data_IF_503269429304
#
_entry.id   IF_503269429304
#
_cell.length_a   1.000
_cell.length_b   1.000
_cell.length_c   1.000
_cell.angle_alpha   90.00
_cell.angle_beta   90.00
_cell.angle_gamma   90.00
#
_symmetry.space_group_name_H-M   'P 1'
#
loop_
_entity.id
_entity.type
_entity.pdbx_description
1 polymer ?
#
# COMPACT_ATOMS: atom_id res chain seq x y z
N UNK A 1 -24.43 -40.16 20.59
CA UNK A 1 -23.04 -40.14 20.37
C UNK A 1 -23.26 -40.10 18.94
N UNK A 2 -23.26 -40.50 17.86
CA UNK A 2 -23.24 -40.08 16.76
C UNK A 2 -23.44 -39.02 16.12
N UNK A 3 -24.93 -38.42 16.77
CA UNK A 3 -25.49 -37.27 16.31
C UNK A 3 -24.79 -36.18 16.86
N UNK A 4 -24.04 -35.96 18.33
CA UNK A 4 -23.37 -35.21 19.02
C UNK A 4 -22.02 -34.96 17.70
N UNK A 5 -21.39 -36.07 17.25
CA UNK A 5 -20.17 -35.77 16.91
C UNK A 5 -20.11 -34.71 15.22
N UNK A 6 -21.71 -35.28 14.45
CA UNK A 6 -21.94 -34.85 13.42
C UNK A 6 -22.55 -33.01 13.67
N UNK A 7 -22.81 -32.33 14.79
CA UNK A 7 -23.09 -31.19 15.83
C UNK A 7 -21.68 -30.72 15.54
N UNK A 8 -20.11 -31.28 16.53
CA UNK A 8 -19.09 -30.43 16.35
C UNK A 8 -18.91 -30.59 15.32
N UNK A 9 -18.44 -31.32 14.29
CA UNK A 9 -18.22 -31.05 12.81
C UNK A 9 -18.59 -29.95 11.91
N UNK A 10 -20.10 -29.55 12.14
CA UNK A 10 -20.72 -28.61 11.72
C UNK A 10 -20.23 -26.59 12.14
N UNK A 11 -19.95 -27.03 13.69
CA UNK A 11 -19.76 -25.99 14.13
C UNK A 11 -18.30 -25.33 14.03
N UNK A 12 -17.49 -26.10 13.65
CA UNK A 12 -15.58 -26.06 12.97
C UNK A 12 -15.84 -25.48 11.76
N UNK A 13 -16.80 -25.65 11.04
CA UNK A 13 -16.55 -25.47 9.70
C UNK A 13 -16.82 -23.74 9.43
N UNK A 14 -17.76 -22.74 10.37
CA UNK A 14 -18.59 -21.59 10.85
C UNK A 14 -17.20 -20.69 11.21
N UNK A 15 -16.02 -21.41 11.96
CA UNK A 15 -15.25 -20.39 12.73
C UNK A 15 -13.91 -20.03 11.94
N UNK A 16 -14.25 -19.76 10.39
CA UNK A 16 -12.85 -19.57 9.60
C UNK A 16 -12.94 -18.15 9.27
N UNK A 17 -13.38 -17.08 9.64
CA UNK A 17 -12.76 -15.76 9.04
C UNK A 17 -12.34 -14.81 9.65
N UNK A 18 -10.74 -14.80 9.99
CA UNK A 18 -10.48 -13.68 10.45
C UNK A 18 -10.49 -12.03 9.63
N UNK A 19 -11.27 -11.25 10.30
CA UNK A 19 -10.64 -10.32 9.37
C UNK A 19 -9.65 -9.01 10.02
N UNK A 20 -8.88 -9.16 8.98
CA UNK A 20 -7.44 -8.51 8.77
C UNK A 20 -7.92 -6.75 8.76
N UNK A 21 -7.44 -6.08 9.78
CA UNK A 21 -7.50 -4.98 9.28
C UNK A 21 -6.77 -4.35 8.42
N UNK A 22 -7.23 -3.93 7.51
CA UNK A 22 -6.82 -3.21 6.03
C UNK A 22 -6.80 -2.21 6.47
N UNK A 23 -5.89 -1.44 6.84
CA UNK A 23 -5.50 -0.04 6.89
C UNK A 23 -5.06 0.70 5.64
N UNK A 24 -6.23 1.98 4.73
CA UNK A 24 -5.81 2.36 3.81
C UNK A 24 -4.94 3.60 4.17
N UNK A 25 -3.71 3.72 3.14
CA UNK A 25 -3.08 5.39 3.96
C UNK A 25 -3.31 5.72 2.74
N UNK A 26 -2.82 7.17 3.09
CA UNK A 26 -2.61 8.64 1.19
C UNK A 26 -1.06 9.41 1.74
N UNK A 27 -0.61 9.21 0.77
CA UNK A 27 0.42 10.02 0.61
C UNK A 27 0.11 11.33 -0.38
N UNK A 28 0.56 12.57 -0.44
CA UNK A 28 0.79 13.55 -0.99
C UNK A 28 2.49 14.30 -0.60
N UNK A 29 2.70 15.05 -1.71
CA UNK A 29 3.98 15.77 -1.52
C UNK A 29 4.23 16.50 -2.66
N UNK A 30 5.17 17.63 -2.53
CA UNK A 30 6.09 18.06 -3.39
C UNK A 30 6.95 17.41 -3.71
N UNK A 31 8.11 16.97 -4.55
CA UNK A 31 9.42 16.76 -4.90
C UNK A 31 10.15 17.90 -5.34
N UNK A 32 10.96 18.29 -5.17
CA UNK A 32 12.27 19.18 -5.33
C UNK A 32 13.53 18.66 -5.65
N UNK A 33 13.71 18.77 -6.89
CA UNK A 33 15.22 18.16 -7.29
C UNK A 33 15.33 19.73 -8.88
N UNK A 34 14.84 20.15 -8.85
CA UNK A 34 14.58 21.02 -10.34
C UNK A 34 13.51 21.21 -11.13
N UNK A 35 13.21 21.76 -12.06
CA UNK A 35 12.06 21.96 -13.06
C UNK A 35 11.24 20.36 -13.37
N UNK A 36 10.73 20.00 -12.77
CA UNK A 36 10.40 18.39 -13.03
C UNK A 36 8.90 18.80 -13.54
N UNK A 37 8.87 18.51 -15.34
CA UNK A 37 7.85 18.40 -16.26
C UNK A 37 6.40 17.79 -15.39
N UNK A 38 5.41 18.47 -15.34
CA UNK A 38 3.87 18.00 -14.84
C UNK A 38 3.82 16.02 -15.55
N UNK A 39 3.99 15.46 -15.12
CA UNK A 39 3.77 14.24 -15.74
C UNK A 39 5.05 13.00 -15.09
N UNK A 40 5.76 13.24 -14.36
CA UNK A 40 7.07 12.93 -13.94
C UNK A 40 6.61 11.86 -12.77
N UNK A 41 7.36 10.74 -13.24
CA UNK A 41 7.09 9.44 -12.43
C UNK A 41 7.46 9.44 -11.06
N UNK A 42 5.85 8.83 -10.24
CA UNK A 42 6.25 8.97 -8.67
C UNK A 42 6.21 7.64 -8.17
N UNK A 43 7.15 6.90 -7.69
CA UNK A 43 7.00 5.40 -7.13
C UNK A 43 7.01 5.48 -5.66
N UNK A 44 6.11 4.72 -4.97
CA UNK A 44 6.15 4.43 -3.71
C UNK A 44 5.75 3.16 -3.76
N UNK A 45 7.56 2.24 -2.73
CA UNK A 45 7.75 1.22 -2.37
C UNK A 45 7.30 1.02 -0.79
N UNK A 46 6.67 -0.09 -0.54
CA UNK A 46 6.79 -0.27 0.75
C UNK A 46 8.02 -1.15 1.33
N UNK A 47 8.57 -0.99 2.21
CA UNK A 47 9.13 -0.97 2.86
C UNK A 47 8.63 -2.10 3.93
N UNK A 48 9.47 -2.74 4.61
CA UNK A 48 9.45 -3.67 6.26
C UNK A 48 10.51 -3.48 7.13
N UNK A 49 10.31 -3.39 8.24
CA UNK A 49 11.29 -3.40 9.60
C UNK A 49 12.90 -3.29 9.17
N UNK A 50 13.10 -3.84 8.14
CA UNK A 50 14.28 -4.19 7.73
C UNK A 50 14.87 -2.77 6.24
N UNK A 51 13.77 -2.22 6.25
CA UNK A 51 14.05 -1.61 5.18
C UNK A 51 14.30 -2.09 3.84
N UNK A 52 13.66 -3.03 3.97
CA UNK A 52 14.01 -4.21 1.82
C UNK A 52 12.31 -3.85 1.92
N UNK A 53 11.99 -3.84 0.10
CA UNK A 53 11.18 -4.02 -0.31
C UNK A 53 10.38 -5.15 0.47
N UNK A 54 8.61 -5.07 -0.06
CA UNK A 54 7.77 -5.68 0.42
C UNK A 54 7.25 -6.67 -0.73
N UNK A 55 7.60 -6.14 -1.90
CA UNK A 55 7.19 -6.29 -3.57
C UNK A 55 5.61 -5.41 -3.94
N UNK A 56 4.98 -4.60 -2.49
CA UNK A 56 3.97 -3.80 -2.94
C UNK A 56 4.80 -2.46 -3.27
N UNK A 57 4.08 -1.87 -4.40
CA UNK A 57 4.79 -1.04 -5.50
C UNK A 57 3.08 -0.16 -6.01
N UNK A 58 3.18 1.08 -5.64
CA UNK A 58 2.20 2.32 -6.15
C UNK A 58 2.79 3.22 -6.79
N UNK A 59 2.18 3.27 -7.99
CA UNK A 59 3.03 4.69 -8.95
C UNK A 59 1.60 5.58 -9.44
N UNK A 60 2.21 6.65 -9.21
CA UNK A 60 1.56 7.96 -9.52
C UNK A 60 2.49 9.26 -10.50
N UNK A 61 1.81 10.21 -10.72
CA UNK A 61 2.42 10.90 -11.65
C UNK A 61 2.73 12.51 -11.22
N UNK A 62 3.47 13.49 -11.32
CA UNK A 62 3.47 14.98 -10.85
C UNK A 62 1.84 15.62 -11.41
N UNK A 63 1.35 16.72 -10.43
CA UNK A 63 0.23 17.18 -11.25
C UNK A 63 0.51 18.47 -11.88
N UNK A 64 1.70 18.89 -11.65
CA UNK A 64 2.16 20.25 -12.21
C UNK A 64 3.77 20.26 -12.21
N UNK A 65 4.07 21.39 -12.67
CA UNK A 65 5.57 21.67 -12.84
C UNK A 65 6.62 21.85 -11.84
N UNK A 66 5.96 22.10 -10.72
CA UNK A 66 6.57 22.22 -9.24
C UNK A 66 6.89 20.92 -8.58
N UNK A 67 6.62 19.57 -9.03
CA UNK A 67 6.72 18.41 -8.60
C UNK A 67 5.42 17.61 -7.60
N UNK A 68 4.29 18.47 -7.70
CA UNK A 68 3.14 17.94 -6.81
C UNK A 68 2.86 16.52 -7.43
N UNK A 69 2.35 15.59 -6.22
CA UNK A 69 2.10 14.89 -6.39
C UNK A 69 0.83 13.82 -5.14
N UNK A 70 -0.12 13.34 -5.69
CA UNK A 70 -0.81 12.09 -4.57
C UNK A 70 -1.07 10.90 -5.02
N UNK A 71 -0.81 10.03 -3.47
CA UNK A 71 -1.60 9.01 -3.96
C UNK A 71 -2.22 8.31 -2.49
N UNK A 72 -3.82 7.41 -2.83
CA UNK A 72 -4.77 7.52 -1.95
C UNK A 72 -5.12 5.87 -1.40
N UNK A 73 -5.49 5.74 -0.90
CA UNK A 73 -5.91 4.58 -0.78
C UNK A 73 -5.02 3.24 -0.89
N UNK A 74 -3.92 3.29 -0.15
CA UNK A 74 -2.72 2.36 -0.34
C UNK A 74 -2.95 1.36 0.93
N UNK A 75 -2.85 -0.03 0.51
CA UNK A 75 -3.30 -0.82 1.46
C UNK A 75 -2.00 -0.96 1.81
N UNK A 76 -1.31 -1.03 3.19
CA UNK A 76 -0.03 -1.10 3.68
C UNK A 76 0.17 -2.09 4.87
N UNK A 77 0.55 -3.05 4.86
CA UNK A 77 1.14 -4.38 5.87
C UNK A 77 2.17 -3.49 6.65
N UNK A 78 2.72 -2.29 6.41
CA UNK A 78 3.84 -1.18 7.21
C UNK A 78 3.81 -0.38 7.14
N UNK A 79 4.59 0.46 8.03
CA UNK A 79 3.99 1.61 8.03
C UNK A 79 5.66 2.38 7.45
N UNK A 80 6.32 1.88 6.71
CA UNK A 80 7.99 2.38 6.18
C UNK A 80 7.60 2.14 4.34
N UNK A 81 7.67 3.38 3.80
CA UNK A 81 8.03 3.66 2.41
C UNK A 81 9.36 4.32 1.99
N UNK A 82 9.13 3.79 0.55
CA UNK A 82 10.37 4.35 -0.23
C UNK A 82 9.77 5.37 -0.63
N UNK A 83 9.83 7.01 -0.92
CA UNK A 83 9.32 7.16 -2.69
C UNK A 83 10.35 7.67 -3.10
N UNK A 84 10.09 8.00 -4.41
CA UNK A 84 11.27 7.87 -5.72
C UNK A 84 10.60 8.88 -6.70
N UNK A 85 11.19 9.87 -6.97
CA UNK A 85 10.33 10.96 -8.45
C UNK A 85 11.47 10.84 -9.39
N UNK A 86 11.02 10.43 -10.35
CA UNK A 86 11.82 10.09 -11.66
C UNK A 86 11.43 11.07 -12.87
N UNK A 87 11.45 12.12 -13.25
CA UNK A 87 11.48 13.32 -14.15
C UNK A 87 12.74 13.59 -14.78
N UNK A 88 12.31 14.32 -16.52
CA UNK A 88 13.31 14.84 -17.30
C UNK A 88 13.08 16.18 -16.69
N UNK A 89 14.22 17.15 -17.16
CA UNK A 89 14.02 18.62 -17.28
C UNK A 89 14.38 18.71 -18.78
#
# INVERSE_FOLDING_TARGET
MKTLYFFIATLILFAGCRKEKTESYSISGVAQKGPFSQGSKVTVYELNDKLEQTGKVFKTETTDDFGSFSLKDMLLTSSIVQVEVEGCA
#
